data_IF_918338378299
#
_entry.id   IF_918338378299
#
_cell.length_a   1.000
_cell.length_b   1.000
_cell.length_c   1.000
_cell.angle_alpha   90.00
_cell.angle_beta   90.00
_cell.angle_gamma   90.00
#
_symmetry.space_group_name_H-M   'P 1'
#
loop_
_entity.id
_entity.type
_entity.pdbx_description
1 polymer ?
#
# COMPACT_ATOMS: atom_id res chain seq x y z
N UNK A 1 3.65 11.56 -4.43
CA UNK A 1 4.54 11.29 -3.58
C UNK A 1 3.55 10.48 -2.39
N UNK A 2 4.32 9.10 -2.50
CA UNK A 2 3.13 8.32 -1.66
C UNK A 2 4.57 7.92 -0.25
N UNK A 3 4.52 7.86 0.85
CA UNK A 3 4.76 7.51 2.08
C UNK A 3 4.39 6.55 2.91
N UNK A 4 5.06 5.35 2.98
CA UNK A 4 4.34 4.14 3.87
C UNK A 4 4.70 4.14 5.09
N UNK A 5 4.51 4.31 6.09
CA UNK A 5 5.09 4.00 7.06
C UNK A 5 5.22 2.69 7.99
N UNK A 6 5.64 2.16 8.97
CA UNK A 6 5.74 1.03 9.65
C UNK A 6 5.65 -0.22 8.83
N UNK A 7 6.51 -0.38 8.04
CA UNK A 7 6.79 -1.45 7.48
C UNK A 7 7.42 -2.69 7.64
N UNK A 8 7.55 -2.56 8.99
CA UNK A 8 7.53 -3.29 9.86
C UNK A 8 6.31 -4.68 10.09
N UNK A 9 5.24 -3.50 10.33
CA UNK A 9 3.82 -4.33 11.20
C UNK A 9 2.83 -5.00 10.02
N UNK A 10 3.70 -5.76 8.93
CA UNK A 10 2.62 -5.55 7.89
C UNK A 10 1.96 -6.54 8.10
N UNK A 11 0.70 -7.16 7.47
CA UNK A 11 -0.09 -8.13 7.92
C UNK A 11 0.18 -8.93 6.49
N UNK A 12 0.53 -10.26 6.64
CA UNK A 12 0.06 -11.34 5.77
C UNK A 12 -0.66 -12.24 6.30
N UNK A 13 -0.99 -12.93 5.29
CA UNK A 13 -2.73 -14.07 5.31
C UNK A 13 -1.60 -15.46 4.82
N UNK A 14 -2.29 -16.40 6.00
CA UNK A 14 -2.00 -17.96 6.01
C UNK A 14 -0.27 -18.10 6.81
N UNK A 15 0.50 -19.12 6.28
CA UNK A 15 2.15 -19.31 6.35
C UNK A 15 2.91 -18.59 5.32
N UNK A 16 2.19 -17.92 4.93
CA UNK A 16 3.09 -16.58 3.47
C UNK A 16 4.34 -16.53 4.54
N UNK A 17 4.32 -16.01 5.60
CA UNK A 17 5.89 -15.97 6.29
C UNK A 17 7.07 -16.66 5.96
N UNK A 18 6.62 -18.58 5.81
CA UNK A 18 7.76 -19.28 5.62
C UNK A 18 7.97 -19.46 4.12
N UNK A 19 6.90 -19.41 3.86
CA UNK A 19 6.44 -20.13 2.27
C UNK A 19 6.51 -19.60 1.38
N UNK A 20 6.76 -17.96 0.96
CA UNK A 20 7.41 -17.22 0.37
C UNK A 20 8.54 -16.88 0.20
N UNK A 21 9.29 -17.18 -0.82
CA UNK A 21 10.67 -16.97 -1.26
C UNK A 21 10.88 -16.33 -2.25
N UNK A 22 11.74 -15.51 -1.83
CA UNK A 22 11.91 -13.82 -2.80
C UNK A 22 13.56 -14.73 -3.22
N UNK A 23 13.46 -14.45 -4.77
CA UNK A 23 14.81 -15.46 -5.57
C UNK A 23 15.73 -14.05 -6.13
N UNK A 24 17.13 -14.34 -6.27
CA UNK A 24 17.96 -13.20 -6.66
C UNK A 24 19.04 -14.23 -6.96
N UNK A 25 19.49 -14.04 -8.57
CA UNK A 25 20.41 -14.22 -8.79
C UNK A 25 21.86 -13.56 -9.12
N UNK A 26 22.94 -13.70 -9.35
CA UNK A 26 24.08 -12.64 -9.14
C UNK A 26 24.39 -13.13 -10.81
N UNK A 27 23.88 -14.13 -11.74
CA UNK A 27 24.56 -14.06 -12.90
C UNK A 27 25.44 -15.44 -13.41
N UNK A 28 26.41 -15.79 -12.17
CA UNK A 28 27.22 -16.54 -12.24
C UNK A 28 26.80 -18.02 -11.81
N UNK A 29 27.10 -19.13 -12.38
CA UNK A 29 26.73 -20.23 -11.67
C UNK A 29 26.94 -20.98 -10.41
N UNK A 30 25.73 -21.23 -9.49
CA UNK A 30 26.04 -21.53 -8.62
C UNK A 30 25.51 -19.92 -7.49
N UNK A 31 24.86 -18.90 -8.57
CA UNK A 31 24.85 -17.54 -7.47
C UNK A 31 23.78 -16.87 -7.19
N UNK A 32 22.76 -18.20 -7.36
CA UNK A 32 21.20 -17.95 -6.64
C UNK A 32 21.10 -17.86 -5.03
N UNK A 33 20.66 -17.04 -4.73
CA UNK A 33 20.41 -16.54 -3.45
C UNK A 33 18.98 -16.25 -2.73
N UNK A 34 18.36 -17.34 -2.51
CA UNK A 34 16.69 -17.69 -1.68
C UNK A 34 16.84 -16.81 -0.19
N UNK A 35 15.40 -16.52 -0.29
CA UNK A 35 15.71 -15.56 1.05
C UNK A 35 13.91 -16.17 1.38
N UNK A 36 13.21 -16.36 2.84
CA UNK A 36 11.79 -16.37 3.13
C UNK A 36 11.21 -14.89 3.26
N UNK A 37 10.44 -14.50 3.43
CA UNK A 37 9.35 -13.39 3.92
C UNK A 37 10.12 -13.06 5.10
N UNK A 38 9.28 -14.02 6.06
CA UNK A 38 10.19 -13.45 7.47
C UNK A 38 11.54 -13.56 7.93
N UNK A 39 12.81 -13.86 7.16
CA UNK A 39 13.73 -13.29 6.90
C UNK A 39 14.41 -12.17 6.62
N UNK A 40 13.57 -11.96 5.50
CA UNK A 40 13.22 -10.44 4.82
C UNK A 40 12.48 -9.42 5.34
N UNK A 41 11.35 -9.39 6.10
CA UNK A 41 10.83 -8.63 7.33
C UNK A 41 12.08 -8.07 8.28
N UNK A 42 12.47 -9.05 9.12
CA UNK A 42 13.50 -9.22 9.91
C UNK A 42 14.66 -8.07 9.69
N UNK A 43 15.56 -8.49 8.18
CA UNK A 43 16.38 -7.46 8.26
C UNK A 43 16.13 -5.99 7.31
N UNK A 44 15.39 -6.14 6.20
CA UNK A 44 15.19 -5.02 5.48
C UNK A 44 13.06 -5.03 4.92
N UNK A 45 12.48 -4.33 6.30
CA UNK A 45 11.12 -4.46 6.06
C UNK A 45 10.71 -3.83 4.88
N UNK A 46 11.40 -2.56 4.52
CA UNK A 46 11.22 -1.74 3.74
C UNK A 46 11.25 -2.08 2.26
N UNK A 47 12.15 -3.11 2.11
CA UNK A 47 12.24 -4.12 0.72
C UNK A 47 10.93 -4.78 -0.03
N UNK A 48 10.17 -5.27 1.01
CA UNK A 48 9.64 -6.50 1.14
C UNK A 48 8.57 -5.64 0.08
N UNK A 49 7.84 -4.29 1.01
CA UNK A 49 6.83 -3.65 0.26
C UNK A 49 7.57 -2.89 -1.11
N UNK A 50 8.76 -2.62 -0.86
CA UNK A 50 9.27 -1.62 -2.69
C UNK A 50 8.88 -2.89 -3.56
N UNK A 51 9.43 -4.32 -3.10
CA UNK A 51 9.03 -5.10 -4.72
C UNK A 51 7.83 -5.96 -4.87
N UNK A 52 7.20 -5.60 -3.53
CA UNK A 52 5.66 -5.66 -4.32
C UNK A 52 4.83 -4.68 -5.40
N UNK A 53 4.93 -3.50 -4.47
CA UNK A 53 4.76 -2.06 -5.38
C UNK A 53 5.30 -2.19 -7.02
N UNK A 54 6.70 -2.15 -6.82
CA UNK A 54 7.63 -2.31 -8.00
C UNK A 54 6.61 -3.40 -9.15
N UNK A 55 6.53 -4.75 -8.22
CA UNK A 55 5.66 -5.50 -9.23
C UNK A 55 4.39 -5.15 -9.82
N UNK A 56 3.81 -4.12 -9.41
CA UNK A 56 2.54 -3.57 -9.69
C UNK A 56 2.92 -2.36 -11.30
N UNK A 57 3.76 -1.96 -10.83
CA UNK A 57 4.09 -0.87 -11.58
C UNK A 57 4.30 -1.42 -13.15
N UNK A 58 4.16 -0.42 -14.19
CA UNK A 58 4.50 -0.81 -15.78
C UNK A 58 5.72 -1.02 -15.70
N UNK A 59 6.79 -1.90 -16.55
CA UNK A 59 7.96 -1.75 -16.99
C UNK A 59 8.45 -0.85 -17.56
N UNK A 60 8.31 0.25 -17.53
CA UNK A 60 8.92 1.42 -18.56
C UNK A 60 9.30 2.48 -18.15
N UNK A 61 9.70 3.89 -18.94
CA UNK A 61 10.97 4.81 -18.26
C UNK A 61 10.15 5.33 -16.73
N UNK A 62 8.76 5.92 -17.21
CA UNK A 62 7.62 6.79 -16.39
C UNK A 62 7.16 5.87 -15.43
N UNK A 63 7.16 4.62 -14.98
CA UNK A 63 7.41 3.51 -13.72
C UNK A 63 8.32 3.64 -13.23
N UNK A 64 9.70 3.80 -13.53
CA UNK A 64 10.68 4.56 -13.06
C UNK A 64 10.68 5.41 -12.20
N UNK A 65 9.84 6.37 -12.83
CA UNK A 65 10.16 7.30 -11.91
C UNK A 65 8.83 7.48 -11.04
N UNK A 66 7.48 6.75 -11.53
CA UNK A 66 6.84 7.09 -10.41
C UNK A 66 7.00 5.69 -8.78
N UNK A 67 8.44 5.12 -9.27
CA UNK A 67 8.40 4.14 -8.66
C UNK A 67 9.59 4.96 -7.41
N UNK A 68 9.99 6.35 -8.04
CA UNK A 68 11.17 7.17 -7.07
C UNK A 68 10.10 8.06 -5.80
N UNK A 69 9.17 8.02 -6.24
CA UNK A 69 7.85 8.52 -5.54
C UNK A 69 7.46 7.67 -4.47
N UNK A 70 7.66 6.53 -4.46
CA UNK A 70 7.40 6.14 -3.16
C UNK A 70 8.72 5.85 -2.01
N UNK A 71 8.01 6.27 -0.94
CA UNK A 71 9.31 6.28 0.32
C UNK A 71 8.45 5.83 1.15
N UNK A 72 9.65 4.30 1.96
CA UNK A 72 9.20 3.79 2.57
C UNK A 72 9.99 3.35 3.80
N UNK A 73 9.18 3.46 5.02
CA UNK A 73 9.75 3.33 6.06
C UNK A 73 9.45 2.34 7.41
N UNK A 74 10.62 2.17 7.89
CA UNK A 74 10.20 0.94 8.89
C UNK A 74 9.65 0.81 9.83
N UNK A 75 10.17 2.43 10.83
CA UNK A 75 9.00 2.45 11.41
C UNK A 75 8.39 3.79 11.62
N UNK A 76 7.77 4.00 12.45
CA UNK A 76 6.66 5.36 12.50
C UNK A 76 7.07 6.74 11.95
N UNK A 77 8.33 7.09 12.30
CA UNK A 77 9.04 8.38 12.27
C UNK A 77 9.78 8.55 10.18
N UNK A 78 9.30 9.79 10.03
CA UNK A 78 9.38 10.05 8.77
C UNK A 78 9.50 11.26 8.63
N UNK A 79 10.53 11.72 7.92
CA UNK A 79 11.20 13.23 7.92
C UNK A 79 10.44 14.31 6.97
N UNK A 80 9.24 13.39 6.17
CA UNK A 80 8.45 14.00 5.33
C UNK A 80 6.77 14.86 6.13
N UNK A 81 7.29 14.96 7.20
CA UNK A 81 6.17 15.35 7.76
C UNK A 81 5.44 16.46 7.23
N UNK A 82 6.10 17.35 6.96
CA UNK A 82 5.32 18.69 6.23
C UNK A 82 4.86 18.32 4.61
N UNK A 83 4.87 17.43 4.25
CA UNK A 83 4.54 16.92 2.81
C UNK A 83 3.32 16.61 3.40
N UNK A 84 2.87 15.58 4.27
CA UNK A 84 2.11 14.31 4.25
C UNK A 84 0.85 15.13 5.65
N UNK A 85 1.18 16.62 6.46
CA UNK A 85 0.15 17.21 6.78
C UNK A 85 -0.28 18.22 5.61
N UNK A 86 0.03 18.54 4.51
CA UNK A 86 -0.33 18.87 3.65
C UNK A 86 -1.87 18.47 2.88
N UNK A 87 -1.78 16.96 2.70
CA UNK A 87 -2.78 16.41 2.19
C UNK A 87 -4.12 16.08 2.90
N UNK A 88 -3.50 15.84 4.27
CA UNK A 88 -4.20 15.46 5.37
C UNK A 88 -5.49 16.72 5.57
N UNK A 89 -4.86 17.75 5.45
CA UNK A 89 -5.36 18.99 5.77
C UNK A 89 -6.70 19.30 4.50
N UNK A 90 -6.08 18.55 3.23
CA UNK A 90 -7.26 18.33 2.15
C UNK A 90 -8.87 17.27 2.35
N UNK A 91 -8.28 16.49 3.43
CA UNK A 91 -9.17 15.12 3.51
C UNK A 91 -9.94 15.54 4.61
N UNK A 92 -9.67 16.58 5.81
CA UNK A 92 -10.51 17.03 6.86
C UNK A 92 -11.96 18.39 5.70
N UNK A 93 -11.47 18.73 4.92
CA UNK A 93 -12.33 19.82 3.90
C UNK A 93 -13.31 18.90 3.31
N UNK A 94 -13.95 17.91 3.21
CA UNK A 94 -15.22 17.47 2.94
C UNK A 94 -16.09 17.25 3.54
N UNK A 95 -16.84 18.33 4.33
CA UNK A 95 -17.98 17.52 4.98
C UNK A 95 -19.06 17.26 4.46
N UNK A 96 -19.56 16.10 3.54
CA UNK A 96 -20.31 15.70 2.43
C UNK A 96 -20.24 14.19 2.42
N UNK A 97 -20.51 13.06 3.12
CA UNK A 97 -21.21 11.95 2.67
C UNK A 97 -21.90 11.18 3.97
N UNK A 98 -22.54 11.97 5.14
CA UNK A 98 -23.10 11.27 5.93
C UNK A 98 -24.57 11.49 5.81
N UNK A 99 -25.25 12.35 4.81
CA UNK A 99 -26.57 12.75 4.47
C UNK A 99 -27.23 12.53 3.01
N UNK A 100 -27.79 10.88 3.39
CA UNK A 100 -28.81 10.19 2.56
C UNK A 100 -29.23 9.22 1.88
N UNK A 101 -29.51 8.77 3.31
CA UNK A 101 -30.21 7.25 3.82
C UNK A 101 -30.96 7.74 4.63
N UNK A 102 -32.03 8.38 5.25
CA UNK A 102 -33.60 8.44 5.65
C UNK A 102 -34.71 8.37 5.24
N UNK A 103 -34.92 7.27 4.33
CA UNK A 103 -36.58 6.66 4.50
C UNK A 103 -37.68 7.78 4.27
N UNK A 104 -37.86 8.07 2.85
CA UNK A 104 -39.45 8.24 2.61
C UNK A 104 -39.93 7.33 2.03
N UNK A 105 -40.74 6.64 2.60
CA UNK A 105 -41.54 5.68 1.80
C UNK A 105 -42.49 6.54 0.60
N UNK A 106 -42.71 5.65 -0.22
CA UNK A 106 -43.53 6.29 -1.35
C UNK A 106 -44.94 5.61 -0.49
N UNK A 107 -46.10 6.72 -0.69
CA UNK A 107 -47.46 5.92 -0.52
C UNK A 107 -47.67 5.59 -1.86
N UNK A 108 -48.20 4.08 -1.71
CA UNK A 108 -48.91 3.38 -2.83
C UNK A 108 -50.16 4.26 -3.02
N UNK A 109 -50.68 4.23 -4.62
CA UNK A 109 -51.48 4.64 -5.74
C UNK A 109 -53.14 4.38 -4.84
N UNK A 110 -53.77 5.99 -4.93
CA UNK A 110 -55.06 5.45 -4.79
C UNK A 110 -55.79 6.25 -5.90
N UNK A 111 -56.48 5.05 -6.97
CA UNK A 111 -57.42 5.93 -8.25
C UNK A 111 -58.63 6.84 -7.36
N UNK A 112 -58.84 7.78 -8.31
CA UNK A 112 -59.96 8.32 -8.37
C UNK A 112 -61.24 7.63 -9.55
N UNK A 113 -62.18 7.75 -8.95
CA UNK A 113 -63.59 7.09 -9.73
C UNK A 113 -63.86 7.00 -11.12
#
# INVERSE_FOLDING_TARGET
>A
YVVVVNAEKIRVTGNKLQDKKYYRHTGYMGGLKERTLGTMLQRRPSRVVELAVRGMLPRNRLGRQLYRHLKVYAGPDHPHEAQVNASRKRQAAQPGSAAAASSRPRPAGEKPS
#
